data_IF_044832491315
#
_entry.id   IF_044832491315
#
_cell.length_a   1.000
_cell.length_b   1.000
_cell.length_c   1.000
_cell.angle_alpha   90.00
_cell.angle_beta   90.00
_cell.angle_gamma   90.00
#
_symmetry.space_group_name_H-M   'P 1'
#
loop_
_entity.id
_entity.type
_entity.pdbx_description
1 polymer ?
#
# COMPACT_ATOMS: atom_id res chain seq x y z
N UNK A 1 5.46 9.77 -16.31
CA UNK A 1 4.33 10.81 -17.12
C UNK A 1 3.65 11.26 -15.90
N UNK A 2 3.10 10.29 -15.40
CA UNK A 2 1.93 11.11 -14.31
C UNK A 2 2.92 11.71 -12.63
N UNK A 3 3.65 11.05 -11.95
CA UNK A 3 4.29 12.16 -11.42
C UNK A 3 4.58 13.59 -11.68
N UNK A 4 4.88 13.56 -13.47
CA UNK A 4 5.20 15.21 -13.60
C UNK A 4 3.91 16.07 -13.78
N UNK A 5 2.36 15.38 -13.87
CA UNK A 5 1.24 15.58 -13.44
C UNK A 5 1.13 15.87 -12.01
N UNK A 6 1.59 15.18 -11.45
CA UNK A 6 1.29 15.34 -9.73
C UNK A 6 2.21 16.07 -9.50
N UNK A 7 1.41 17.53 -8.48
CA UNK A 7 2.20 18.03 -7.41
C UNK A 7 2.49 17.85 -6.11
N UNK A 8 1.25 16.91 -5.72
CA UNK A 8 1.87 16.51 -4.43
C UNK A 8 2.73 15.26 -3.91
N UNK A 9 2.88 14.99 -3.15
CA UNK A 9 4.32 14.21 -2.54
C UNK A 9 3.73 12.55 -2.91
N UNK A 10 2.49 11.95 -2.74
CA UNK A 10 2.49 10.97 -2.83
C UNK A 10 2.37 10.05 -4.74
N UNK A 11 2.60 9.19 -4.71
CA UNK A 11 1.97 8.32 -5.48
C UNK A 11 1.58 7.13 -5.43
N UNK A 12 -0.04 6.62 -5.48
CA UNK A 12 -0.21 5.29 -5.06
C UNK A 12 -0.40 4.11 -5.84
N UNK A 13 0.36 3.14 -5.95
CA UNK A 13 0.62 1.94 -6.94
C UNK A 13 -0.35 0.53 -6.93
N UNK A 14 -1.42 0.68 -5.96
CA UNK A 14 -2.04 -0.28 -5.91
C UNK A 14 -1.96 -1.48 -4.23
N UNK A 15 -1.58 -2.78 -5.15
CA UNK A 15 -0.92 -3.71 -4.67
C UNK A 15 -2.10 -4.85 -4.41
N UNK A 16 -3.10 -4.10 -4.29
CA UNK A 16 -4.11 -5.27 -3.73
C UNK A 16 -4.64 -6.31 -4.82
N UNK A 17 -5.19 -8.04 -4.14
CA UNK A 17 -5.92 -8.82 -4.82
C UNK A 17 -4.94 -8.80 -5.93
N UNK A 18 -3.48 -9.46 -5.97
CA UNK A 18 -2.82 -10.19 -6.68
C UNK A 18 -2.84 -11.30 -6.42
N UNK A 19 -3.79 -11.96 -6.53
CA UNK A 19 -4.14 -13.39 -6.35
C UNK A 19 -3.61 -14.10 -7.75
N UNK A 20 -3.62 -14.14 -8.12
CA UNK A 20 -2.85 -14.75 -9.37
C UNK A 20 -1.32 -14.75 -9.58
N UNK A 21 -0.69 -13.71 -8.42
CA UNK A 21 0.83 -13.78 -8.88
C UNK A 21 1.44 -14.30 -7.61
N UNK A 22 2.44 -15.51 -7.48
CA UNK A 22 3.14 -15.55 -6.94
C UNK A 22 3.39 -14.25 -5.81
N UNK A 23 3.81 -14.87 -4.27
CA UNK A 23 4.44 -14.47 -3.35
C UNK A 23 5.78 -13.69 -3.58
N UNK A 24 6.32 -14.82 -4.49
CA UNK A 24 8.31 -14.22 -5.21
C UNK A 24 7.85 -13.43 -5.92
N UNK A 25 6.70 -13.39 -6.69
CA UNK A 25 6.83 -12.28 -7.73
C UNK A 25 6.05 -11.27 -7.45
N UNK A 26 5.52 -11.28 -6.32
CA UNK A 26 4.52 -9.87 -6.22
C UNK A 26 5.66 -9.35 -5.25
N UNK A 27 6.22 -9.60 -5.12
CA UNK A 27 7.35 -9.07 -3.96
C UNK A 27 8.75 -8.52 -4.75
N UNK A 28 9.32 -9.35 -5.83
CA UNK A 28 9.83 -8.65 -7.03
C UNK A 28 9.26 -7.31 -7.77
N UNK A 29 7.92 -7.60 -8.00
CA UNK A 29 7.20 -6.35 -8.40
C UNK A 29 7.21 -5.44 -7.50
N UNK A 30 6.68 -5.06 -6.79
CA UNK A 30 6.73 -4.00 -5.51
C UNK A 30 7.89 -3.56 -5.51
N UNK A 31 9.15 -4.09 -5.50
CA UNK A 31 10.16 -3.49 -5.17
C UNK A 31 10.98 -2.85 -6.38
N UNK A 32 10.60 -3.32 -7.37
CA UNK A 32 10.61 -2.28 -8.69
C UNK A 32 9.57 -1.25 -8.96
N UNK A 33 8.56 -1.54 -8.28
CA UNK A 33 7.59 -0.77 -8.74
C UNK A 33 8.17 0.54 -7.82
N UNK A 34 8.52 0.56 -6.24
CA UNK A 34 8.31 1.67 -5.16
C UNK A 34 9.89 2.00 -5.86
N UNK A 35 10.78 1.65 -6.40
CA UNK A 35 12.07 2.44 -7.05
C UNK A 35 11.54 3.30 -8.22
N UNK A 36 11.19 3.07 -8.77
CA UNK A 36 10.36 3.76 -10.10
C UNK A 36 9.65 5.40 -9.28
N UNK A 37 8.80 4.41 -8.15
CA UNK A 37 8.40 6.04 -7.38
C UNK A 37 9.29 6.85 -7.40
N UNK A 38 10.28 6.35 -6.16
CA UNK A 38 11.53 7.06 -5.40
C UNK A 38 11.90 7.61 -7.00
N UNK A 39 12.37 7.31 -7.55
CA UNK A 39 12.93 7.77 -8.92
C UNK A 39 12.69 9.43 -9.19
N UNK A 40 11.43 9.12 -8.80
CA UNK A 40 10.66 10.64 -9.85
C UNK A 40 10.30 11.48 -8.58
N UNK A 41 10.95 11.24 -7.07
CA UNK A 41 11.07 11.97 -6.28
C UNK A 41 9.85 12.26 -5.99
N UNK A 42 8.75 11.24 -5.99
CA UNK A 42 7.14 10.85 -4.63
C UNK A 42 7.49 9.71 -3.55
N UNK A 43 6.39 9.69 -2.72
CA UNK A 43 6.46 9.13 -1.42
C UNK A 43 6.07 7.79 -2.25
N UNK A 44 6.19 6.42 -2.10
CA UNK A 44 4.99 5.62 -2.48
C UNK A 44 3.88 5.69 -1.46
N UNK A 45 2.45 5.08 -2.10
CA UNK A 45 1.31 4.51 -1.23
C UNK A 45 1.18 3.15 -1.59
N UNK A 46 0.55 2.55 -0.90
CA UNK A 46 0.36 1.10 -1.15
C UNK A 46 -1.18 0.59 -0.60
N UNK A 47 -1.52 -0.27 -1.46
CA UNK A 47 -2.36 -1.10 -0.41
C UNK A 47 -1.75 -1.96 1.17
N UNK A 48 -2.61 -2.21 1.94
CA UNK A 48 -1.80 -2.88 3.08
C UNK A 48 -0.93 -4.16 2.51
N UNK A 49 -1.39 -4.63 1.59
CA UNK A 49 -0.60 -6.26 1.17
C UNK A 49 0.72 -5.31 0.80
N UNK A 50 1.24 -4.05 0.76
CA UNK A 50 2.72 -3.80 1.06
C UNK A 50 2.95 -4.00 1.91
N UNK A 51 2.86 -4.49 2.63
CA UNK A 51 3.57 -4.60 4.00
C UNK A 51 4.36 -5.93 4.20
N UNK A 52 3.60 -6.76 3.70
CA UNK A 52 4.00 -8.26 3.82
C UNK A 52 5.21 -8.07 2.29
N UNK A 53 5.39 -6.95 1.56
CA UNK A 53 5.98 -7.20 0.40
C UNK A 53 7.86 -5.78 0.23
N UNK A 54 7.74 -5.53 1.50
CA UNK A 54 9.27 -5.15 2.54
C UNK A 54 8.81 -3.10 1.68
N UNK A 55 8.41 -2.64 2.50
CA UNK A 55 7.71 -1.42 2.11
C UNK A 55 9.59 -0.58 2.25
N UNK A 56 9.32 0.80 1.43
CA UNK A 56 10.76 1.21 1.53
C UNK A 56 10.81 2.72 2.47
N UNK A 57 12.14 2.99 2.58
CA UNK A 57 11.69 3.96 4.03
C UNK A 57 10.88 4.99 3.41
N UNK A 58 9.71 5.21 4.26
CA UNK A 58 8.53 6.43 4.15
C UNK A 58 7.71 6.02 3.62
N UNK A 59 7.42 5.45 2.99
CA UNK A 59 6.36 4.17 2.32
C UNK A 59 4.99 4.54 3.56
N UNK A 60 3.82 4.14 2.97
CA UNK A 60 2.46 4.55 3.85
C UNK A 60 1.83 3.19 2.93
N UNK A 61 0.98 2.78 3.90
CA UNK A 61 -0.05 1.44 3.53
C UNK A 61 -1.29 1.59 4.13
N UNK A 62 -1.87 1.74 3.12
CA UNK A 62 -3.56 2.07 3.43
C UNK A 62 -4.22 0.45 3.67
N UNK A 63 -4.76 0.66 5.25
CA UNK A 63 -5.61 -0.21 5.61
C UNK A 63 -6.66 -0.68 4.95
N UNK A 64 -7.12 -1.66 4.51
CA UNK A 64 -8.81 -2.21 3.98
C UNK A 64 -9.47 -3.20 4.53
N UNK A 65 -8.63 -3.92 5.34
CA UNK A 65 -8.99 -5.36 5.73
C UNK A 65 -10.25 -4.28 6.60
N UNK A 66 -10.99 -5.94 7.22
CA UNK A 66 -12.22 -5.73 8.13
C UNK A 66 -12.46 -6.50 9.75
N UNK A 67 -11.38 -6.87 10.06
CA UNK A 67 -10.52 -7.29 11.28
C UNK A 67 -9.75 -6.76 12.07
N UNK A 68 -8.38 -6.20 11.34
CA UNK A 68 -7.79 -5.17 12.59
C UNK A 68 -6.59 -6.33 12.80
N UNK A 69 -6.76 -7.61 12.49
CA UNK A 69 -5.90 -8.70 13.01
C UNK A 69 -4.34 -9.12 12.53
N UNK A 70 -4.03 -7.96 10.95
CA UNK A 70 -3.21 -8.53 10.01
C UNK A 70 -1.79 -8.04 10.62
N UNK A 71 -0.62 -9.19 11.22
CA UNK A 71 0.32 -9.32 12.07
C UNK A 71 1.30 -8.33 10.97
N UNK A 72 0.90 -8.83 9.95
CA UNK A 72 2.20 -8.11 8.84
C UNK A 72 1.67 -6.63 8.85
N UNK A 73 0.93 -6.13 9.05
CA UNK A 73 0.95 -4.74 9.36
C UNK A 73 0.64 -4.02 10.57
N UNK A 74 0.62 -4.68 11.17
CA UNK A 74 1.19 -3.89 12.88
C UNK A 74 2.53 -4.32 12.88
N UNK A 75 3.26 -4.65 12.71
CA UNK A 75 4.55 -5.01 12.51
C UNK A 75 5.53 -4.07 11.19
N UNK A 76 4.74 -3.58 10.14
CA UNK A 76 4.91 -2.48 8.99
C UNK A 76 4.75 -1.16 9.83
N UNK A 77 3.80 -1.09 10.84
CA UNK A 77 3.37 0.59 10.97
C UNK A 77 4.95 0.25 12.78
N UNK A 78 4.63 -0.89 13.32
CA UNK A 78 5.92 -0.87 14.57
C UNK A 78 7.10 0.10 13.67
N UNK A 79 7.66 -0.91 12.71
CA UNK A 79 8.80 -0.39 12.05
C UNK A 79 9.15 1.07 11.11
N UNK A 80 7.93 1.45 11.62
CA UNK A 80 7.82 2.87 11.00
C UNK A 80 6.69 3.52 9.97
N UNK A 81 6.42 2.47 8.83
CA UNK A 81 5.10 2.48 7.74
C UNK A 81 3.98 3.05 7.86
N UNK A 82 3.62 4.36 7.96
CA UNK A 82 2.96 5.28 8.35
C UNK A 82 1.56 4.71 7.40
N UNK A 83 0.08 4.32 8.31
CA UNK A 83 -0.61 3.76 8.25
C UNK A 83 -2.28 5.02 7.42
N UNK A 84 -2.48 4.54 6.26
CA UNK A 84 -4.12 5.26 6.10
C UNK A 84 -5.12 4.16 6.75
N UNK A 85 -6.55 4.45 7.38
CA UNK A 85 -7.16 3.57 7.94
C UNK A 85 -8.49 4.11 6.90
N UNK A 86 -8.74 2.64 5.71
CA UNK A 86 -9.97 2.79 5.16
C UNK A 86 -10.74 1.30 5.52
N UNK A 87 -10.92 0.48 6.55
CA UNK A 87 -11.41 -0.38 6.68
C UNK A 87 -12.89 -0.59 5.76
N UNK A 88 -12.79 -1.94 5.20
CA UNK A 88 -14.01 -1.98 4.25
C UNK A 88 -15.47 -2.16 5.24
N UNK A 89 -15.63 -2.86 6.16
CA UNK A 89 -16.68 -2.43 6.70
C UNK A 89 -17.11 -1.52 7.74
N UNK A 90 -16.32 -0.33 7.19
CA UNK A 90 -16.47 1.16 8.28
C UNK A 90 -16.78 2.34 6.96
N UNK A 91 -15.36 2.17 6.59
CA UNK A 91 -15.57 3.51 5.61
C UNK A 91 -15.49 3.40 3.97
N UNK A 92 -15.97 2.39 3.11
CA UNK A 92 -16.30 2.19 1.90
C UNK A 92 -17.49 2.61 1.77
N UNK A 93 -17.39 3.85 1.11
CA UNK A 93 -18.70 4.25 0.57
C UNK A 93 -20.13 3.57 0.09
N UNK A 94 -19.31 2.16 -1.43
CA UNK A 94 -20.11 1.26 -1.75
C UNK A 94 -20.99 0.15 -0.97
N UNK A 95 -20.58 0.21 0.26
CA UNK A 95 -21.26 -1.03 0.51
C UNK A 95 -22.39 -0.63 1.41
N UNK A 96 -23.43 -1.79 1.52
CA UNK A 96 -24.62 -1.01 1.81
C UNK A 96 -24.82 -0.65 3.19
N UNK A 97 -26.14 -0.21 3.08
CA UNK A 97 -26.60 -0.14 4.59
C UNK A 97 -27.41 -1.29 5.37
N UNK A 98 -27.62 -1.17 6.12
CA UNK A 98 -28.35 -2.29 6.66
C UNK A 98 -29.98 -2.07 6.64
#
# INVERSE_FOLDING_TARGET
EIAALTPGPYLHIGGDEAHSTSHEDYVAFMDRAQKIVAKYGKTVVGWHQLTGAGPDEGAVAQYWGTTGEEAEVAQAAKNGTRLILSPANRSYLDMKYD
#
